data_IF_629714990346
#
_entry.id   IF_629714990346
#
_cell.length_a   1.000
_cell.length_b   1.000
_cell.length_c   1.000
_cell.angle_alpha   90.00
_cell.angle_beta   90.00
_cell.angle_gamma   90.00
#
_symmetry.space_group_name_H-M   'P 1'
#
loop_
_entity.id
_entity.type
_entity.pdbx_description
1 polymer ?
#
# COMPACT_ATOMS: atom_id res chain seq x y z
N UNK A 1 48.67 10.17 -44.44
CA UNK A 1 48.90 10.87 -45.59
C UNK A 1 48.09 11.66 -45.63
N UNK A 2 48.49 12.61 -45.41
CA UNK A 2 48.01 14.34 -46.16
C UNK A 2 47.08 14.83 -45.11
N UNK A 3 47.21 15.93 -43.77
CA UNK A 3 47.26 17.37 -43.77
C UNK A 3 46.80 18.24 -44.49
N UNK A 4 46.12 19.20 -44.32
CA UNK A 4 46.19 20.81 -44.22
C UNK A 4 45.00 21.09 -43.90
N UNK A 5 45.23 21.98 -42.47
CA UNK A 5 45.51 23.33 -42.53
C UNK A 5 44.87 24.47 -42.96
N UNK A 6 44.72 25.78 -42.70
CA UNK A 6 44.32 27.11 -42.95
C UNK A 6 43.43 27.21 -42.23
N UNK A 7 43.24 28.93 -41.53
CA UNK A 7 44.21 29.87 -41.06
C UNK A 7 42.74 30.96 -40.68
N UNK A 8 43.55 31.43 -39.60
CA UNK A 8 43.25 32.98 -39.13
C UNK A 8 42.38 34.00 -39.83
N UNK A 9 41.87 34.78 -39.18
CA UNK A 9 41.24 36.10 -39.15
C UNK A 9 40.81 36.99 -38.07
N UNK A 10 41.65 37.39 -37.42
CA UNK A 10 41.42 38.40 -36.47
C UNK A 10 41.23 39.79 -36.73
N UNK A 11 40.14 40.58 -36.45
CA UNK A 11 40.10 41.93 -36.47
C UNK A 11 38.88 42.59 -35.22
N UNK A 12 39.89 43.09 -34.42
CA UNK A 12 39.79 44.01 -33.58
C UNK A 12 38.99 45.48 -33.94
N UNK A 13 37.87 45.75 -33.76
CA UNK A 13 37.60 47.53 -33.95
C UNK A 13 36.68 47.43 -32.53
N UNK A 14 37.87 49.03 -31.60
CA UNK A 14 37.17 49.50 -30.68
C UNK A 14 36.56 50.75 -31.03
N UNK A 15 35.70 50.87 -30.86
CA UNK A 15 35.09 52.55 -30.45
C UNK A 15 34.25 52.48 -29.53
N UNK A 16 34.39 54.03 -28.51
CA UNK A 16 34.34 54.55 -27.48
C UNK A 16 32.84 55.35 -27.56
N UNK A 17 32.04 55.63 -26.08
CA UNK A 17 31.02 56.76 -25.67
C UNK A 17 30.13 57.14 -26.58
N UNK A 18 29.26 57.17 -24.90
CA UNK A 18 28.15 57.70 -25.20
C UNK A 18 27.38 57.56 -24.02
N UNK A 19 27.51 58.43 -23.12
CA UNK A 19 26.32 58.58 -22.05
C UNK A 19 25.46 59.30 -22.61
N UNK A 20 24.15 58.38 -21.51
CA UNK A 20 22.97 58.59 -21.73
C UNK A 20 22.32 57.57 -21.01
N UNK A 21 21.63 58.14 -19.78
CA UNK A 21 21.12 57.92 -19.07
C UNK A 21 19.58 57.90 -18.90
N UNK A 22 19.26 56.42 -19.22
CA UNK A 22 17.46 56.41 -19.77
C UNK A 22 17.22 55.63 -18.52
N UNK A 23 16.18 55.69 -17.40
CA UNK A 23 15.45 54.98 -16.46
C UNK A 23 15.22 53.84 -16.96
N UNK A 24 14.81 52.82 -16.87
CA UNK A 24 14.15 51.30 -17.38
C UNK A 24 13.08 51.37 -16.75
N UNK A 25 11.72 50.92 -17.63
CA UNK A 25 10.40 51.32 -16.96
C UNK A 25 10.46 49.87 -16.20
N UNK A 26 9.74 50.42 -14.83
CA UNK A 26 9.60 49.55 -13.11
C UNK A 26 8.53 48.58 -13.79
N UNK A 27 9.02 47.41 -13.92
CA UNK A 27 7.90 46.27 -14.46
C UNK A 27 6.54 46.29 -13.22
N UNK A 28 5.39 46.69 -13.24
CA UNK A 28 4.20 46.33 -12.67
C UNK A 28 4.56 44.83 -12.15
N UNK A 29 4.66 44.21 -10.55
CA UNK A 29 4.83 43.39 -10.14
C UNK A 29 3.02 42.60 -10.28
N UNK A 30 2.84 41.95 -11.49
CA UNK A 30 1.76 41.12 -11.36
C UNK A 30 1.24 40.22 -9.99
N UNK A 31 0.95 40.32 -8.98
CA UNK A 31 0.66 40.18 -7.89
C UNK A 31 -0.32 38.77 -8.49
N UNK A 32 0.54 37.70 -8.43
CA UNK A 32 -0.38 36.16 -8.72
C UNK A 32 -1.17 36.02 -7.21
N UNK A 33 -2.49 36.18 -7.34
CA UNK A 33 -3.58 35.62 -6.21
C UNK A 33 -3.03 34.13 -5.91
N UNK A 34 -2.25 33.51 -5.12
CA UNK A 34 -2.42 32.64 -4.51
C UNK A 34 -3.68 31.94 -4.57
N UNK A 35 -3.92 30.56 -5.09
CA UNK A 35 -5.14 30.16 -4.88
C UNK A 35 -5.43 30.09 -3.42
N UNK A 36 -6.72 30.74 -2.71
CA UNK A 36 -7.20 30.54 -1.98
C UNK A 36 -7.26 29.00 -1.37
N UNK A 37 -6.55 28.88 -0.29
CA UNK A 37 -6.79 27.41 0.33
C UNK A 37 -8.27 27.05 0.50
N UNK A 38 -8.65 26.43 0.23
CA UNK A 38 -9.94 26.11 0.39
C UNK A 38 -9.85 25.42 2.00
N UNK A 39 -10.95 26.29 2.96
CA UNK A 39 -11.16 26.12 4.60
C UNK A 39 -11.56 23.96 3.68
N UNK A 40 -10.44 23.84 4.65
CA UNK A 40 -10.19 22.29 5.01
C UNK A 40 -11.42 22.08 5.82
N UNK A 41 -12.06 21.43 5.31
CA UNK A 41 -12.81 20.74 6.79
C UNK A 41 -12.34 19.67 7.51
N UNK A 42 -11.84 19.78 9.00
CA UNK A 42 -11.60 18.68 9.50
C UNK A 42 -11.98 17.08 8.97
N UNK A 43 -10.90 16.68 8.53
CA UNK A 43 -11.26 14.87 8.11
C UNK A 43 -11.85 14.17 9.20
N UNK A 44 -12.73 13.41 8.02
CA UNK A 44 -13.97 12.87 8.55
C UNK A 44 -13.00 11.50 9.24
N UNK A 45 -13.95 11.23 10.51
CA UNK A 45 -13.78 9.75 11.30
C UNK A 45 -14.57 8.55 10.70
N UNK A 46 -14.90 7.15 11.04
CA UNK A 46 -15.87 6.22 11.07
C UNK A 46 -16.88 6.74 12.81
N UNK A 47 -17.82 7.19 11.89
CA UNK A 47 -19.01 7.08 13.18
C UNK A 47 -19.25 5.88 14.28
N UNK A 48 -18.41 5.50 14.52
CA UNK A 48 -18.82 4.05 15.43
C UNK A 48 -19.98 4.03 16.21
N UNK A 49 -20.83 5.05 17.21
CA UNK A 49 -21.57 5.61 17.85
C UNK A 49 -22.63 5.66 16.83
N UNK A 50 -22.61 6.15 16.11
CA UNK A 50 -24.16 6.49 15.09
C UNK A 50 -23.95 5.42 13.42
N UNK A 51 -22.50 5.09 12.94
CA UNK A 51 -22.84 4.51 11.82
C UNK A 51 -23.10 2.79 11.73
N UNK A 52 -23.40 2.82 10.74
CA UNK A 52 -23.85 1.34 10.40
C UNK A 52 -22.51 0.56 10.55
N UNK A 53 -22.90 -0.71 10.60
CA UNK A 53 -21.70 -2.09 10.59
C UNK A 53 -22.29 -2.78 9.55
N UNK A 54 -20.97 -3.31 8.74
CA UNK A 54 -20.92 -4.77 7.87
C UNK A 54 -20.49 -5.35 8.20
N UNK A 55 -20.85 -6.77 8.90
CA UNK A 55 -20.58 -7.82 9.27
C UNK A 55 -19.96 -9.16 8.13
N UNK A 56 -19.15 -9.78 7.83
CA UNK A 56 -19.00 -11.05 7.38
C UNK A 56 -18.05 -11.96 7.85
N UNK A 57 -18.28 -12.91 6.80
CA UNK A 57 -16.87 -13.70 6.36
C UNK A 57 -16.59 -14.32 5.13
N UNK A 58 -15.53 -14.47 4.81
CA UNK A 58 -15.57 -15.10 3.59
C UNK A 58 -14.98 -16.77 3.40
N UNK A 59 -15.95 -17.16 3.21
CA UNK A 59 -15.95 -18.84 3.14
C UNK A 59 -15.65 -19.61 1.73
N UNK A 60 -14.91 -20.52 1.72
CA UNK A 60 -14.41 -21.47 0.56
C UNK A 60 -14.74 -22.69 0.09
N UNK A 61 -15.14 -22.49 -0.89
CA UNK A 61 -16.38 -23.33 -1.17
C UNK A 61 -15.04 -24.27 -2.35
N UNK A 62 -14.76 -25.96 -2.32
CA UNK A 62 -14.17 -26.61 -2.38
C UNK A 62 -13.08 -27.47 -2.16
N UNK A 63 -12.11 -27.81 -2.28
CA UNK A 63 -11.16 -28.73 -1.85
C UNK A 63 -10.01 -28.10 -1.32
N UNK A 64 -9.70 -27.70 0.01
CA UNK A 64 -8.87 -26.85 0.07
C UNK A 64 -7.34 -27.53 0.11
N UNK A 65 -6.38 -26.34 -1.10
CA UNK A 65 -5.55 -26.87 -1.86
C UNK A 65 -3.95 -27.03 -0.67
N UNK A 66 -3.63 -27.87 -0.97
CA UNK A 66 -2.17 -28.55 -0.13
C UNK A 66 -1.20 -27.46 -0.12
N UNK A 67 -1.02 -26.47 0.54
CA UNK A 67 -0.05 -25.17 0.47
C UNK A 67 1.84 -26.10 0.01
N UNK A 68 2.52 -26.23 -0.59
CA UNK A 68 3.68 -26.26 -1.50
C UNK A 68 4.68 -25.72 0.48
N UNK A 69 5.38 -26.73 0.45
CA UNK A 69 6.22 -26.66 2.06
C UNK A 69 7.14 -26.24 0.98
N UNK A 70 7.73 -24.46 1.56
CA UNK A 70 9.11 -23.69 1.14
C UNK A 70 10.50 -24.17 0.99
N UNK A 71 11.31 -24.75 0.46
CA UNK A 71 12.54 -24.87 0.52
C UNK A 71 13.44 -23.42 0.60
N UNK A 72 14.06 -23.97 2.18
CA UNK A 72 14.83 -22.34 2.69
C UNK A 72 16.18 -23.19 3.01
N UNK A 73 16.87 -24.33 2.29
CA UNK A 73 18.12 -25.27 2.58
C UNK A 73 18.97 -24.02 1.94
N UNK A 74 18.47 -23.31 1.16
CA UNK A 74 20.01 -22.37 0.83
C UNK A 74 20.29 -21.45 1.23
N UNK A 75 19.53 -21.18 2.27
CA UNK A 75 20.04 -19.83 3.47
C UNK A 75 19.88 -20.68 5.30
N UNK A 76 20.40 -21.07 5.36
CA UNK A 76 20.91 -21.65 6.96
C UNK A 76 20.52 -21.10 8.31
N UNK A 77 20.57 -19.43 8.09
CA UNK A 77 19.09 -18.92 9.24
C UNK A 77 18.13 -18.79 9.17
N UNK A 78 17.15 -19.19 7.79
CA UNK A 78 15.47 -19.11 7.39
C UNK A 78 15.63 -20.70 7.40
N UNK A 79 16.61 -21.71 7.06
CA UNK A 79 16.50 -23.27 7.82
C UNK A 79 16.47 -23.87 8.92
N UNK A 80 17.20 -22.86 10.13
CA UNK A 80 16.94 -23.42 10.96
C UNK A 80 15.93 -22.56 11.73
N UNK A 81 14.93 -21.40 11.62
CA UNK A 81 13.92 -20.81 12.07
C UNK A 81 12.66 -21.78 11.75
N UNK A 82 12.76 -22.78 10.44
CA UNK A 82 12.06 -23.55 10.69
C UNK A 82 12.02 -25.04 10.79
N UNK A 83 13.13 -25.36 11.50
CA UNK A 83 13.60 -26.20 11.93
C UNK A 83 12.64 -27.48 12.70
N UNK A 84 12.29 -28.41 12.00
CA UNK A 84 11.05 -29.29 13.10
C UNK A 84 9.63 -28.61 12.24
N UNK A 85 9.25 -27.50 11.61
CA UNK A 85 8.75 -27.25 11.03
C UNK A 85 8.00 -26.51 10.24
N UNK A 86 8.54 -27.26 9.11
CA UNK A 86 8.72 -26.36 7.69
C UNK A 86 7.58 -25.16 7.17
N UNK A 87 8.17 -24.26 6.77
CA UNK A 87 7.15 -23.29 6.48
C UNK A 87 6.18 -23.50 5.16
N UNK A 88 5.22 -23.42 5.22
CA UNK A 88 4.28 -23.53 4.13
C UNK A 88 4.07 -22.13 3.14
N UNK A 89 3.53 -22.05 2.13
CA UNK A 89 3.00 -20.99 1.29
C UNK A 89 1.70 -20.49 1.86
N UNK A 90 1.75 -19.57 2.18
CA UNK A 90 0.55 -18.85 2.26
C UNK A 90 -0.79 -18.30 1.43
N UNK A 91 -0.23 -18.30 -0.18
CA UNK A 91 -0.96 -18.34 -1.16
C UNK A 91 -2.59 -18.80 -0.70
N UNK A 92 -3.11 -19.66 -0.40
CA UNK A 92 -4.17 -20.21 -0.06
C UNK A 92 -4.50 -20.91 1.42
N UNK A 93 -4.89 -19.82 2.24
CA UNK A 93 -4.88 -20.04 3.70
C UNK A 93 -6.28 -20.30 4.36
N UNK A 94 -7.06 -22.11 4.25
CA UNK A 94 -7.93 -22.70 4.69
C UNK A 94 -8.53 -22.68 5.90
N UNK A 95 -9.15 -21.81 6.57
CA UNK A 95 -9.06 -22.18 8.31
C UNK A 95 -9.81 -23.00 8.36
N UNK A 96 -9.54 -24.09 9.87
CA UNK A 96 -10.46 -25.19 9.94
C UNK A 96 -12.11 -24.75 9.77
N UNK A 97 -12.65 -24.08 9.97
CA UNK A 97 -13.89 -23.61 10.13
C UNK A 97 -14.47 -23.69 8.34
N UNK A 98 -13.71 -23.78 7.89
CA UNK A 98 -14.15 -23.56 5.97
C UNK A 98 -13.79 -22.16 5.60
N UNK A 99 -13.41 -21.47 6.23
CA UNK A 99 -13.16 -19.73 5.74
C UNK A 99 -11.88 -19.43 4.96
N UNK A 100 -11.71 -18.22 4.54
CA UNK A 100 -10.47 -17.73 3.96
C UNK A 100 -9.56 -16.25 5.10
N UNK A 101 -8.10 -17.20 5.50
CA UNK A 101 -7.75 -16.26 5.75
C UNK A 101 -6.85 -15.81 4.83
N UNK A 102 -6.38 -14.07 5.22
CA UNK A 102 -5.87 -12.92 4.02
C UNK A 102 -6.61 -12.90 2.85
N UNK A 103 -7.71 -12.86 3.48
CA UNK A 103 -8.69 -12.01 2.11
C UNK A 103 -8.72 -10.26 2.89
N UNK A 104 -8.83 -9.50 1.68
CA UNK A 104 -8.94 -8.26 1.33
C UNK A 104 -10.21 -7.55 1.41
N UNK A 105 -11.19 -7.47 2.45
CA UNK A 105 -12.37 -6.53 2.51
C UNK A 105 -12.36 -5.05 2.34
N UNK A 106 -13.10 -4.40 1.44
CA UNK A 106 -13.37 -2.87 1.02
C UNK A 106 -14.66 -2.45 0.69
N UNK A 107 -14.46 -1.28 1.08
CA UNK A 107 -15.97 -0.42 0.67
C UNK A 107 -15.72 0.23 -0.84
N UNK A 108 -15.70 -0.81 -2.07
CA UNK A 108 -15.05 -0.33 -3.38
C UNK A 108 -15.50 1.10 -3.69
N UNK A 109 -17.33 1.79 -3.18
CA UNK A 109 -17.50 2.72 -3.68
C UNK A 109 -18.76 2.89 -3.22
N UNK A 110 -20.00 3.92 -3.11
CA UNK A 110 -20.54 4.36 -2.24
C UNK A 110 -20.36 5.42 -1.19
N UNK A 111 -19.32 5.87 -0.67
CA UNK A 111 -18.65 6.68 0.64
C UNK A 111 -19.06 7.90 0.05
N UNK A 112 -19.81 8.67 1.12
CA UNK A 112 -19.73 10.14 0.80
C UNK A 112 -18.37 10.67 -0.03
N UNK A 113 -17.87 11.83 -0.40
CA UNK A 113 -17.16 12.70 -1.14
C UNK A 113 -16.75 13.35 -0.07
N UNK A 114 -15.53 12.77 1.09
CA UNK A 114 -15.10 13.03 1.97
C UNK A 114 -13.43 12.83 2.08
N UNK A 115 -13.07 13.77 2.68
CA UNK A 115 -11.51 13.40 3.06
C UNK A 115 -11.38 12.69 4.50
N UNK A 116 -10.87 11.70 4.04
CA UNK A 116 -10.99 10.54 5.88
C UNK A 116 -9.29 10.41 6.11
N UNK A 117 -9.99 11.05 7.88
CA UNK A 117 -8.41 11.01 8.43
C UNK A 117 -7.94 9.83 8.30
N UNK A 118 -6.23 10.00 8.00
CA UNK A 118 -5.29 9.15 8.20
C UNK A 118 -4.91 8.49 9.66
N UNK A 119 -4.91 7.36 9.50
CA UNK A 119 -4.33 7.11 11.10
C UNK A 119 -3.05 7.08 11.43
N UNK A 120 -2.41 7.77 12.84
CA UNK A 120 -1.22 8.51 12.81
C UNK A 120 -0.24 6.89 13.44
N UNK A 121 -1.47 5.91 14.18
CA UNK A 121 0.01 4.49 14.25
C UNK A 121 0.08 3.84 13.22
N UNK A 122 1.20 3.35 13.00
CA UNK A 122 2.14 2.92 11.93
C UNK A 122 1.28 1.31 11.57
N UNK A 123 1.10 0.90 10.71
CA UNK A 123 1.22 -0.67 10.54
C UNK A 123 2.35 -1.38 10.22
N UNK A 124 3.11 -2.33 11.03
CA UNK A 124 3.83 -3.32 11.39
C UNK A 124 3.53 -4.07 10.18
N UNK A 125 4.81 -4.04 9.47
CA UNK A 125 5.22 -5.54 8.40
C UNK A 125 6.34 -6.15 8.86
N UNK A 126 6.54 -7.13 9.11
CA UNK A 126 8.22 -7.68 9.78
C UNK A 126 8.33 -8.49 9.32
N UNK A 127 9.73 -8.58 9.38
CA UNK A 127 10.53 -10.10 8.30
C UNK A 127 10.71 -10.76 9.32
N UNK A 128 9.96 -12.04 9.78
CA UNK A 128 10.25 -13.11 11.21
C UNK A 128 10.48 -14.27 10.56
N UNK A 129 11.39 -15.31 10.35
CA UNK A 129 11.26 -16.09 10.22
C UNK A 129 11.72 -16.47 8.89
N UNK A 130 11.82 -15.81 7.92
CA UNK A 130 12.30 -15.37 6.29
C UNK A 130 10.58 -15.27 5.71
N UNK A 131 10.03 -14.81 6.57
CA UNK A 131 8.24 -14.47 6.06
C UNK A 131 8.05 -13.11 6.36
N UNK A 132 7.71 -12.33 5.48
CA UNK A 132 6.99 -11.44 5.81
C UNK A 132 5.41 -11.65 6.83
N UNK A 133 5.69 -11.20 7.82
CA UNK A 133 4.25 -11.05 8.79
C UNK A 133 3.54 -9.81 9.25
N UNK A 134 2.46 -9.44 9.05
CA UNK A 134 1.43 -10.14 8.39
C UNK A 134 1.64 -10.68 6.78
N UNK A 135 0.85 -12.04 6.19
CA UNK A 135 0.86 -11.82 4.78
C UNK A 135 0.31 -10.63 4.20
N UNK A 136 -0.46 -10.31 4.46
CA UNK A 136 -1.28 -9.17 4.11
C UNK A 136 -1.61 -7.91 4.90
N UNK A 137 -1.21 -6.97 5.12
CA UNK A 137 -1.98 -5.92 5.23
C UNK A 137 -2.49 -4.75 4.92
N UNK A 138 -3.84 -4.11 5.30
CA UNK A 138 -4.36 -2.59 4.64
C UNK A 138 -4.04 -1.39 5.44
N UNK A 139 -3.64 -0.38 4.58
CA UNK A 139 -3.31 1.06 5.57
C UNK A 139 -4.30 2.01 4.63
N UNK A 140 -4.72 3.27 5.11
CA UNK A 140 -5.02 4.39 4.22
C UNK A 140 -3.85 5.11 4.02
N UNK A 141 -4.07 5.82 2.83
CA UNK A 141 -3.35 6.56 1.47
C UNK A 141 -2.85 7.26 2.86
N UNK A 142 -1.40 7.50 2.91
CA UNK A 142 -0.31 8.34 3.65
C UNK A 142 -0.24 7.86 4.95
N UNK A 143 -1.01 6.75 5.40
CA UNK A 143 -0.93 6.02 6.78
C UNK A 143 0.75 5.80 6.44
N UNK A 144 1.60 5.52 7.44
CA UNK A 144 2.95 4.76 8.20
C UNK A 144 2.34 3.18 7.68
N UNK A 145 3.67 2.74 7.25
CA UNK A 145 4.31 1.43 7.35
C UNK A 145 5.58 1.30 8.34
N UNK A 146 5.34 0.42 9.32
CA UNK A 146 6.59 0.13 9.87
C UNK A 146 7.42 -0.86 9.53
N UNK A 147 8.26 -1.12 8.57
CA UNK A 147 8.94 -2.38 8.06
C UNK A 147 10.20 -2.74 9.07
N UNK A 148 10.05 -4.01 9.67
CA UNK A 148 10.74 -4.50 10.66
C UNK A 148 11.90 -5.73 9.70
N UNK A 149 13.07 -6.16 10.64
CA UNK A 149 13.60 -7.15 10.65
C UNK A 149 14.02 -7.56 11.19
N UNK A 150 13.26 -8.32 12.44
CA UNK A 150 13.40 -9.29 13.28
C UNK A 150 14.21 -10.96 12.95
N UNK A 151 14.68 -11.14 11.83
CA UNK A 151 15.47 -12.21 11.89
C UNK A 151 17.18 -11.77 11.81
N UNK A 152 18.00 -13.11 11.52
CA UNK A 152 19.57 -12.53 12.07
C UNK A 152 20.07 -12.74 10.78
N UNK A 153 19.22 -12.74 9.51
CA UNK A 153 19.80 -12.83 8.56
C UNK A 153 19.29 -11.23 7.82
N UNK A 154 19.81 -10.65 6.46
CA UNK A 154 19.38 -9.92 5.56
C UNK A 154 18.25 -10.23 4.80
N UNK A 155 17.26 -9.45 5.09
CA UNK A 155 16.49 -8.96 4.08
C UNK A 155 16.15 -7.91 2.95
N UNK A 156 15.37 -7.75 2.31
CA UNK A 156 14.75 -6.75 1.49
C UNK A 156 13.56 -6.47 1.58
N UNK A 157 12.88 -5.43 1.13
CA UNK A 157 11.32 -5.28 1.11
C UNK A 157 11.29 -4.51 -0.27
N UNK A 158 10.40 -5.31 -1.36
CA UNK A 158 10.47 -4.25 -2.63
C UNK A 158 8.75 -4.53 -3.22
N UNK A 159 7.88 -3.53 -2.76
CA UNK A 159 6.90 -3.34 -3.15
C UNK A 159 6.99 -3.12 -4.37
N UNK A 160 5.97 -3.95 -5.87
CA UNK A 160 6.11 -3.32 -6.98
C UNK A 160 4.70 -2.23 -7.37
N UNK A 161 4.46 -1.02 -6.89
CA UNK A 161 3.08 -0.64 -7.26
C UNK A 161 2.71 -0.34 -8.44
N UNK A 162 1.90 0.65 -9.11
CA UNK A 162 1.98 0.36 -10.21
C UNK A 162 1.42 1.75 -10.67
N UNK A 163 0.78 2.31 -9.14
CA UNK A 163 0.14 4.15 -8.97
C UNK A 163 1.15 4.44 -8.50
N UNK A 164 1.38 4.07 -7.58
CA UNK A 164 2.84 4.57 -6.54
C UNK A 164 4.18 4.61 -7.09
N UNK A 165 4.87 5.55 -6.19
CA UNK A 165 6.38 5.00 -6.48
C UNK A 165 6.76 3.59 -5.95
N UNK A 166 7.39 3.03 -6.64
CA UNK A 166 8.43 2.01 -6.39
C UNK A 166 9.16 2.42 -5.35
N UNK A 167 9.58 1.40 -4.57
CA UNK A 167 10.85 1.59 -3.57
C UNK A 167 11.24 0.12 -3.07
N UNK A 168 12.91 0.18 -2.80
CA UNK A 168 13.52 -1.12 -2.69
C UNK A 168 14.15 -1.45 -0.98
N UNK A 169 13.52 -1.88 -0.14
CA UNK A 169 14.47 -1.28 1.06
C UNK A 169 15.89 -2.50 1.54
N UNK A 170 17.08 -3.07 1.49
CA UNK A 170 17.23 -3.54 2.41
C UNK A 170 17.26 -3.23 3.95
N UNK A 171 17.21 -4.41 4.95
CA UNK A 171 17.67 -4.34 6.21
C UNK A 171 18.51 -5.41 6.53
N UNK A 172 19.51 -4.91 7.59
CA UNK A 172 20.25 -5.95 7.85
C UNK A 172 19.65 -6.55 9.17
N UNK A 173 20.23 -7.85 10.00
CA UNK A 173 19.47 -8.25 11.21
C UNK A 173 20.00 -6.88 11.98
N UNK A 174 18.84 -6.54 13.34
CA UNK A 174 19.35 -5.71 13.92
C UNK A 174 18.71 -4.05 13.66
N UNK A 175 18.96 -3.73 12.00
CA UNK A 175 18.78 -2.58 11.75
C UNK A 175 17.35 -1.93 12.59
N UNK A 176 17.35 -0.82 12.50
CA UNK A 176 16.22 0.32 12.66
C UNK A 176 14.94 0.01 11.88
N UNK A 177 13.77 0.04 12.31
CA UNK A 177 12.48 -0.02 11.65
C UNK A 177 13.05 1.12 10.26
N UNK A 178 11.92 0.77 9.47
CA UNK A 178 11.66 2.02 8.28
C UNK A 178 10.74 2.47 8.49
N UNK A 179 10.08 3.65 8.70
CA UNK A 179 9.04 4.32 7.86
C UNK A 179 8.58 4.17 6.34
N UNK A 180 7.73 3.88 5.87
CA UNK A 180 7.51 3.85 4.51
C UNK A 180 6.00 4.53 4.69
N UNK A 181 5.57 5.39 3.55
CA UNK A 181 4.07 5.11 2.98
C UNK A 181 3.75 5.46 1.47
N UNK A 182 2.17 4.96 0.88
CA UNK A 182 1.80 5.40 -0.36
C UNK A 182 0.87 6.34 -0.18
N UNK A 183 0.82 7.15 -0.88
CA UNK A 183 0.15 8.60 -0.85
C UNK A 183 -1.00 8.36 -1.80
N UNK A 184 -1.41 6.99 -2.35
CA UNK A 184 -2.21 6.51 -3.31
C UNK A 184 -2.96 5.82 -3.34
N UNK A 185 -4.05 5.42 -3.43
CA UNK A 185 -5.15 4.42 -3.19
C UNK A 185 -4.33 3.87 -4.70
N UNK A 186 -4.71 2.44 -4.21
CA UNK A 186 -3.63 1.28 -5.07
C UNK A 186 -4.05 -0.23 -4.01
N UNK A 187 -4.98 -1.03 -4.67
CA UNK A 187 -5.46 -2.28 -4.52
C UNK A 187 -5.48 -3.72 -5.10
N UNK A 188 -4.61 -4.41 -5.14
CA UNK A 188 -2.93 -5.02 -4.01
C UNK A 188 -1.89 -4.17 -4.39
N UNK A 189 -0.82 -4.34 -3.68
CA UNK A 189 0.43 -4.01 -3.93
C UNK A 189 0.87 -5.51 -3.52
N UNK A 190 1.98 -6.12 -4.47
CA UNK A 190 2.65 -7.42 -4.14
C UNK A 190 3.80 -6.70 -3.58
N UNK A 191 4.67 -7.70 -2.84
CA UNK A 191 5.67 -6.92 -2.33
C UNK A 191 6.63 -8.34 -2.40
N UNK A 192 7.62 -8.39 -2.61
CA UNK A 192 8.76 -9.38 -2.39
C UNK A 192 9.99 -9.00 -1.81
N UNK A 193 10.96 -9.89 -1.42
CA UNK A 193 12.40 -10.39 -1.06
C UNK A 193 12.93 -10.69 -2.38
N UNK A 194 13.84 -9.73 -2.85
CA UNK A 194 15.25 -9.89 -3.97
C UNK A 194 15.90 -10.93 -3.51
N UNK A 195 16.30 -11.08 -1.95
CA UNK A 195 16.78 -12.39 -1.40
C UNK A 195 16.36 -13.87 -1.41
N UNK A 196 15.16 -13.54 -1.08
CA UNK A 196 14.56 -14.89 -0.73
C UNK A 196 13.55 -14.96 -1.68
N UNK A 197 13.01 -15.49 -2.90
CA UNK A 197 12.29 -15.77 -3.78
C UNK A 197 10.85 -15.95 -3.18
N UNK A 198 10.72 -16.81 -2.16
CA UNK A 198 9.46 -16.94 -1.36
C UNK A 198 8.93 -16.07 -0.10
N UNK A 199 9.49 -15.32 -0.61
CA UNK A 199 9.04 -14.07 0.89
C UNK A 199 8.00 -13.42 -0.21
N UNK A 200 6.81 -13.11 0.02
CA UNK A 200 5.86 -12.68 -0.18
C UNK A 200 4.72 -11.73 0.74
N UNK A 201 4.23 -10.93 0.02
CA UNK A 201 2.87 -10.57 0.90
C UNK A 201 2.69 -9.38 0.20
N UNK A 202 1.58 -8.66 0.46
CA UNK A 202 0.30 -7.81 -0.23
C UNK A 202 -0.26 -6.70 0.43
N UNK A 203 -0.28 -5.49 0.03
CA UNK A 203 -0.39 -4.24 0.81
C UNK A 203 -1.86 -3.51 0.03
N UNK A 204 -2.85 -3.22 0.86
CA UNK A 204 -3.71 -2.80 0.48
C UNK A 204 -4.31 -1.36 0.45
N UNK A 205 -3.92 -0.49 -0.53
CA UNK A 205 -3.68 0.98 -0.16
C UNK A 205 -5.30 1.71 -0.24
N UNK A 206 -6.09 2.28 0.33
CA UNK A 206 -7.42 2.66 -0.23
C UNK A 206 -7.02 3.94 0.55
N UNK A 207 -8.60 5.06 0.69
CA UNK A 207 -8.48 6.17 0.79
C UNK A 207 -9.44 6.71 1.76
N UNK A 208 -9.76 5.36 2.74
CA UNK A 208 -10.88 5.32 3.64
C UNK A 208 -10.55 4.66 4.82
N UNK A 209 -10.87 4.56 5.87
CA UNK A 209 -10.83 3.20 6.65
C UNK A 209 -11.19 2.18 6.85
N UNK A 210 -12.69 2.08 5.72
CA UNK A 210 -13.31 0.87 5.79
C UNK A 210 -12.90 -0.15 5.01
N UNK A 211 -11.88 -0.85 5.74
CA UNK A 211 -11.15 -2.23 5.31
C UNK A 211 -11.35 -2.89 6.21
N UNK A 212 -10.48 -4.44 6.03
CA UNK A 212 -10.47 -5.27 7.09
C UNK A 212 -9.78 -6.67 6.26
N UNK A 213 -8.72 -6.84 6.85
CA UNK A 213 -7.88 -8.44 6.34
C UNK A 213 -8.54 -9.55 6.98
N UNK A 214 -9.01 -10.57 6.40
CA UNK A 214 -9.49 -11.42 7.25
C UNK A 214 -8.48 -12.63 7.73
N UNK A 215 -8.85 -12.77 9.45
CA UNK A 215 -7.89 -13.51 10.23
C UNK A 215 -7.80 -15.13 10.33
N UNK A 216 -7.77 -15.92 11.27
CA UNK A 216 -7.96 -17.48 11.63
C UNK A 216 -9.16 -18.03 11.62
N UNK A 217 -10.19 -16.69 11.63
CA UNK A 217 -11.71 -17.00 12.06
C UNK A 217 -12.74 -16.92 10.38
N UNK A 218 -12.05 -15.88 9.70
CA UNK A 218 -12.01 -15.85 8.08
C UNK A 218 -13.33 -14.54 8.42
N UNK A 219 -13.07 -13.60 9.28
CA UNK A 219 -14.33 -12.85 9.38
C UNK A 219 -13.41 -11.50 8.87
N UNK A 220 -15.24 -10.73 8.72
CA UNK A 220 -14.48 -8.77 8.85
C UNK A 220 -15.62 -8.47 9.31
N UNK A 221 -15.62 -7.07 9.65
CA UNK A 221 -15.85 -5.93 10.01
C UNK A 221 -15.57 -4.87 9.72
N UNK A 222 -17.11 -4.09 9.04
CA UNK A 222 -16.46 -2.75 8.42
C UNK A 222 -17.60 -1.65 9.48
N UNK A 223 -17.51 -0.83 10.27
CA UNK A 223 -17.58 -0.52 11.96
C UNK A 223 -17.56 1.49 11.29
N UNK A 224 -19.38 2.04 11.89
CA UNK A 224 -19.05 3.11 11.54
C UNK A 224 -19.46 4.27 9.99
N UNK A 225 -20.11 3.15 9.16
CA UNK A 225 -19.92 3.40 7.72
C UNK A 225 -21.23 4.41 8.24
N UNK A 226 -21.55 5.68 7.23
CA UNK A 226 -22.44 6.53 7.08
C UNK A 226 -23.62 5.66 6.52
N UNK A 227 -24.87 5.92 6.55
CA UNK A 227 -26.01 5.20 5.93
C UNK A 227 -25.86 5.44 4.49
N UNK A 228 -26.17 4.66 4.08
CA UNK A 228 -25.88 4.10 2.33
C UNK A 228 -26.14 3.25 1.54
N UNK A 229 -25.80 3.29 0.35
CA UNK A 229 -25.56 1.78 -0.27
C UNK A 229 -24.08 1.63 -1.11
N UNK A 230 -23.53 0.81 -0.72
CA UNK A 230 -22.01 0.43 -0.84
C UNK A 230 -22.12 -0.85 -1.62
N UNK A 231 -20.86 -0.78 -2.32
CA UNK A 231 -20.13 -1.92 -3.20
C UNK A 231 -19.05 -2.55 -2.20
N UNK A 232 -19.17 -3.65 -1.81
CA UNK A 232 -18.57 -4.62 -0.44
C UNK A 232 -17.12 -5.33 -1.97
N UNK A 233 -16.34 -5.18 -1.94
CA UNK A 233 -15.31 -5.84 -2.93
C UNK A 233 -14.50 -7.27 -1.80
N UNK A 234 -14.13 -8.01 -1.86
CA UNK A 234 -12.99 -9.14 -1.16
C UNK A 234 -11.92 -8.96 -2.59
N UNK A 235 -10.89 -9.23 -2.21
CA UNK A 235 -9.59 -9.70 -3.26
C UNK A 235 -9.12 -10.92 -2.59
N UNK A 236 -8.51 -11.37 -3.51
CA UNK A 236 -7.53 -12.87 -2.51
C UNK A 236 -6.82 -12.70 -3.55
N UNK A 237 -5.16 -13.06 -3.12
CA UNK A 237 -4.08 -13.46 -4.72
C UNK A 237 -4.36 -14.57 -5.48
N UNK A 238 -4.98 -15.31 -5.02
CA UNK A 238 -4.89 -16.55 -5.81
C UNK A 238 -6.71 -16.61 -6.58
N UNK A 239 -7.52 -15.89 -5.90
CA UNK A 239 -9.01 -16.20 -6.47
C UNK A 239 -9.58 -14.88 -7.05
N UNK A 240 -8.67 -13.83 -7.00
CA UNK A 240 -9.13 -12.42 -7.60
C UNK A 240 -10.29 -11.55 -6.70
N UNK A 241 -11.43 -11.01 -7.44
CA UNK A 241 -12.25 -10.08 -6.52
C UNK A 241 -13.23 -10.78 -6.88
N UNK A 242 -14.53 -10.81 -5.93
CA UNK A 242 -15.78 -10.58 -5.57
C UNK A 242 -16.40 -9.13 -5.38
N UNK A 243 -17.55 -8.90 -5.49
CA UNK A 243 -18.43 -8.11 -4.65
C UNK A 243 -19.67 -7.87 -4.94
N UNK A 244 -19.93 -7.51 -3.83
CA UNK A 244 -21.44 -7.72 -3.24
C UNK A 244 -22.08 -6.15 -2.93
N UNK A 245 -23.37 -5.89 -2.90
CA UNK A 245 -24.03 -4.40 -2.48
C UNK A 245 -24.46 -4.91 -1.24
N UNK A 246 -24.43 -3.66 -0.36
CA UNK A 246 -25.34 -3.61 0.59
C UNK A 246 -25.41 -2.14 1.13
N UNK A 247 -26.72 -2.59 1.52
CA UNK A 247 -27.70 -0.76 1.92
C UNK A 247 -27.71 -1.44 3.84
N UNK A 248 -27.08 -0.21 4.29
CA UNK A 248 -27.01 -0.32 5.49
C UNK A 248 -27.34 1.33 6.48
N UNK A 249 -28.66 1.71 7.37
CA UNK A 249 -28.96 2.81 7.85
C UNK A 249 -28.01 2.95 9.17
N UNK A 250 -27.95 4.01 9.47
CA UNK A 250 -27.82 4.77 10.88
C UNK A 250 -27.62 3.17 12.03
N UNK A 251 -26.73 2.73 12.72
CA UNK A 251 -27.07 2.13 14.31
C UNK A 251 -27.67 0.62 13.24
N UNK A 252 -27.75 0.61 12.00
CA UNK A 252 -27.93 -0.83 11.57
C UNK A 252 -26.55 -1.95 11.48
N UNK A 253 -27.15 -2.95 11.71
CA UNK A 253 -25.99 -3.81 11.29
C UNK A 253 -26.21 -5.07 10.30
N UNK A 254 -25.79 -5.36 9.37
CA UNK A 254 -25.98 -6.18 8.07
C UNK A 254 -24.59 -7.20 8.09
N UNK A 255 -25.66 -8.83 7.78
CA UNK A 255 -24.49 -9.29 7.37
C UNK A 255 -24.25 -9.77 6.05
N UNK A 256 -23.31 -9.68 5.61
CA UNK A 256 -22.22 -9.99 3.73
C UNK A 256 -21.72 -11.00 4.12
N UNK A 257 -21.82 -12.30 3.87
CA UNK A 257 -21.38 -13.25 3.57
C UNK A 257 -20.53 -13.22 2.34
N UNK A 258 -19.01 -13.56 1.77
CA UNK A 258 -18.81 -13.79 0.77
C UNK A 258 -18.78 -15.73 0.41
N UNK A 259 -18.15 -16.35 -0.76
CA UNK A 259 -18.03 -17.58 -1.15
C UNK A 259 -17.27 -17.13 -1.97
N UNK A 260 -16.06 -17.74 -1.81
CA UNK A 260 -14.62 -18.00 -2.80
C UNK A 260 -14.61 -19.23 -3.05
N UNK A 261 -14.71 -19.86 -4.25
CA UNK A 261 -14.36 -20.61 -4.95
C UNK A 261 -13.06 -21.14 -5.46
N UNK A 262 -12.64 -22.45 -4.95
CA UNK A 262 -11.33 -23.19 -5.46
C UNK A 262 -11.47 -24.21 -6.58
#
# INVERSE_FOLDING_TARGET
>A
MKTIWIGVGMAAILALVGCGGEKPPETAKSEGAAPAAGAGGAAATPDEANGGTVTGKVAFAGTAPKMATMDMSANPACDRAHKGAPAKSEEVVVNGNGTLKYAFVWVKSGLPDKTWAVPTAPVTLDQNGCMYKPHMIGIVAGQNIEVKNSDPTNHNIHPQPTVNQEWNESQSPGSDPKMKTFARQEVMIPVKCNVHPWMRSYIGVVSHPFFAVTGDDGTFTLKGLPPGTYTIQVWHEKYGTQEQQVTVGAKESKTLDFTVKG
#
